data_IF_123119070887
#
_entry.id   IF_123119070887
#
_cell.length_a   1.000
_cell.length_b   1.000
_cell.length_c   1.000
_cell.angle_alpha   90.00
_cell.angle_beta   90.00
_cell.angle_gamma   90.00
#
_symmetry.space_group_name_H-M   'P 1'
#
loop_
_entity.id
_entity.type
_entity.pdbx_description
1 polymer ?
#
# COMPACT_ATOMS: atom_id res chain seq x y z
N UNK A 1 0.22 -12.01 -14.77
CA UNK A 1 1.50 -11.95 -15.17
C UNK A 1 2.53 -12.34 -16.11
N UNK A 2 2.53 -13.42 -15.95
CA UNK A 2 3.19 -14.02 -17.44
C UNK A 2 3.35 -13.00 -18.85
N UNK A 3 1.73 -13.00 -19.53
CA UNK A 3 1.63 -11.81 -20.35
C UNK A 3 1.98 -10.28 -20.42
N UNK A 4 1.70 -9.84 -19.01
CA UNK A 4 2.75 -8.57 -18.87
C UNK A 4 3.81 -8.59 -19.04
N UNK A 5 4.84 -9.25 -18.18
CA UNK A 5 6.94 -10.08 -18.09
C UNK A 5 6.80 -9.97 -20.02
N UNK A 6 6.09 -10.84 -20.57
CA UNK A 6 6.44 -10.43 -22.68
C UNK A 6 6.26 -9.88 -23.12
N UNK A 7 5.38 -8.75 -22.98
CA UNK A 7 5.30 -7.56 -23.20
C UNK A 7 6.32 -6.57 -22.75
N UNK A 8 6.34 -7.00 -21.40
CA UNK A 8 7.88 -6.07 -21.12
C UNK A 8 9.15 -6.51 -22.22
N UNK A 9 9.20 -7.69 -22.16
CA UNK A 9 10.68 -8.14 -22.90
C UNK A 9 10.27 -7.40 -24.24
N UNK A 10 9.15 -8.08 -24.73
CA UNK A 10 9.14 -7.20 -26.26
C UNK A 10 9.48 -6.30 -25.92
N UNK A 11 8.99 -5.25 -25.68
CA UNK A 11 9.31 -3.56 -25.50
C UNK A 11 10.72 -3.46 -25.50
N UNK A 12 11.21 -3.76 -24.31
CA UNK A 12 12.82 -3.95 -24.26
C UNK A 12 13.39 -4.28 -25.71
N UNK A 13 12.75 -5.88 -26.14
CA UNK A 13 13.77 -5.86 -27.37
C UNK A 13 13.43 -4.66 -28.38
N UNK A 14 12.97 -3.69 -28.35
CA UNK A 14 12.55 -2.79 -29.43
C UNK A 14 12.75 -1.08 -29.02
N UNK A 15 13.55 -1.33 -27.75
CA UNK A 15 14.22 -0.15 -27.14
C UNK A 15 13.18 0.68 -26.95
N UNK A 16 12.00 0.09 -26.22
CA UNK A 16 10.79 0.94 -25.92
C UNK A 16 10.65 0.76 -23.90
N UNK A 17 9.96 1.75 -23.49
CA UNK A 17 9.50 1.84 -22.19
C UNK A 17 8.85 0.20 -21.61
N UNK A 18 9.10 -0.64 -21.07
CA UNK A 18 8.58 -1.67 -20.82
C UNK A 18 7.17 -0.96 -19.79
N UNK A 19 7.05 0.39 -18.92
CA UNK A 19 5.84 0.23 -18.33
C UNK A 19 5.01 0.73 -19.43
N UNK A 20 4.86 1.22 -20.28
CA UNK A 20 3.58 1.08 -21.71
C UNK A 20 2.83 0.38 -21.02
N UNK A 21 2.92 -1.03 -20.98
CA UNK A 21 2.24 -2.65 -20.83
C UNK A 21 1.40 -2.37 -19.47
N UNK A 22 2.25 -1.88 -18.44
CA UNK A 22 1.66 -1.58 -17.30
C UNK A 22 0.46 -0.26 -17.29
N UNK A 23 1.21 0.81 -17.59
CA UNK A 23 0.51 2.25 -17.60
C UNK A 23 -0.94 2.04 -18.57
N UNK A 24 -1.03 0.81 -20.40
CA UNK A 24 -2.52 0.84 -20.42
C UNK A 24 -3.47 0.03 -19.94
N UNK A 25 -2.84 -0.66 -19.30
CA UNK A 25 -3.73 -1.68 -18.19
C UNK A 25 -3.86 -0.90 -16.96
N UNK A 26 -3.76 0.17 -16.63
CA UNK A 26 -4.20 1.38 -15.57
C UNK A 26 -5.60 1.13 -15.28
N UNK A 27 -6.23 1.62 -16.44
CA UNK A 27 -7.98 1.99 -16.07
C UNK A 27 -8.49 0.52 -15.54
N UNK A 28 -8.04 -0.58 -15.89
CA UNK A 28 -8.87 -1.95 -15.83
C UNK A 28 -8.18 -2.41 -14.28
N UNK A 29 -6.65 -1.91 -13.58
CA UNK A 29 -6.42 -2.46 -12.47
C UNK A 29 -7.07 -2.99 -11.48
N UNK A 30 -7.27 -2.36 -10.98
CA UNK A 30 -8.87 -2.38 -9.73
C UNK A 30 -9.68 -3.36 -10.31
N UNK A 31 -10.52 -3.32 -11.66
CA UNK A 31 -11.50 -4.01 -11.69
C UNK A 31 -10.67 -5.70 -11.85
N UNK A 32 -9.64 -5.84 -12.42
CA UNK A 32 -8.95 -7.52 -12.21
C UNK A 32 -8.46 -7.68 -11.30
N UNK A 33 -8.56 -6.89 -10.63
CA UNK A 33 -7.92 -7.04 -8.68
C UNK A 33 -9.17 -7.46 -8.31
N UNK A 34 -10.49 -7.06 -8.40
CA UNK A 34 -11.67 -7.43 -7.98
C UNK A 34 -11.99 -8.96 -8.72
N UNK A 35 -11.73 -9.18 -9.81
CA UNK A 35 -12.01 -10.20 -10.15
C UNK A 35 -11.24 -11.75 -9.49
N UNK A 36 -9.76 -11.38 -8.78
CA UNK A 36 -9.14 -12.35 -8.70
C UNK A 36 -9.68 -12.98 -7.60
N UNK A 37 -9.52 -14.28 -7.18
CA UNK A 37 -9.49 -15.08 -5.60
C UNK A 37 -9.08 -14.29 -4.46
N UNK A 38 -9.06 -14.84 -3.55
CA UNK A 38 -8.12 -14.25 -2.38
C UNK A 38 -6.95 -14.91 -2.52
N UNK A 39 -6.71 -15.88 -2.77
CA UNK A 39 -5.57 -16.56 -3.14
C UNK A 39 -4.93 -16.10 -4.13
N UNK A 40 -5.55 -15.76 -4.62
CA UNK A 40 -4.84 -15.42 -6.37
C UNK A 40 -4.39 -14.01 -6.40
N UNK A 41 -4.96 -13.12 -4.85
CA UNK A 41 -4.22 -12.04 -4.62
C UNK A 41 -3.63 -12.05 -3.91
N UNK A 42 -2.96 -13.15 -2.77
CA UNK A 42 -2.44 -13.27 -1.72
C UNK A 42 -1.17 -13.51 -2.89
N UNK A 43 -1.33 -14.99 -3.69
CA UNK A 43 -0.11 -14.81 -4.49
C UNK A 43 0.69 -14.12 -5.75
N UNK A 44 -0.17 -12.81 -5.77
CA UNK A 44 0.15 -12.11 -6.80
C UNK A 44 0.93 -11.17 -5.76
N UNK A 45 0.92 -10.98 -4.29
CA UNK A 45 1.71 -9.94 -3.60
C UNK A 45 2.67 -10.64 -3.40
N UNK A 46 3.17 -12.17 -2.90
CA UNK A 46 3.76 -12.91 -2.76
C UNK A 46 4.78 -13.05 -3.92
N UNK A 47 4.34 -12.42 -4.97
CA UNK A 47 5.46 -13.76 -6.45
C UNK A 47 5.57 -11.96 -7.30
N UNK A 48 4.85 -11.00 -7.22
CA UNK A 48 4.53 -10.18 -8.51
C UNK A 48 4.38 -8.49 -8.20
N UNK A 49 4.30 -8.58 -6.66
CA UNK A 49 4.30 -7.28 -6.53
C UNK A 49 5.49 -6.23 -6.38
N UNK A 50 6.43 -6.95 -5.84
CA UNK A 50 7.89 -6.20 -6.24
C UNK A 50 8.11 -5.74 -7.59
N UNK A 51 7.86 -6.71 -8.63
CA UNK A 51 8.31 -6.36 -10.16
C UNK A 51 7.21 -5.24 -10.59
N UNK A 52 6.01 -5.75 -10.16
CA UNK A 52 5.27 -4.61 -10.65
C UNK A 52 5.58 -3.37 -10.15
N UNK A 53 5.77 -3.14 -8.52
CA UNK A 53 6.41 -1.75 -8.15
C UNK A 53 7.38 -1.30 -8.87
N UNK A 54 8.15 -1.56 -9.22
CA UNK A 54 9.50 -1.78 -10.17
C UNK A 54 9.55 -1.01 -11.29
N UNK A 55 7.97 -1.31 -12.13
CA UNK A 55 8.29 -1.12 -13.23
C UNK A 55 6.96 -0.10 -13.31
N UNK A 56 6.25 0.35 -12.06
CA UNK A 56 5.01 1.28 -11.94
C UNK A 56 5.83 2.65 -11.66
N UNK A 57 6.21 2.23 -10.54
CA UNK A 57 7.16 3.59 -9.58
C UNK A 57 8.69 3.85 -10.24
N UNK A 58 8.67 4.66 -11.37
CA UNK A 58 9.80 5.15 -11.24
C UNK A 58 10.70 5.94 -10.97
N UNK A 59 11.80 6.35 -10.66
CA UNK A 59 12.64 7.25 -10.09
C UNK A 59 12.53 8.23 -11.16
N UNK A 60 12.82 9.72 -11.16
CA UNK A 60 13.51 10.43 -12.14
C UNK A 60 14.68 10.46 -12.49
N UNK A 61 15.31 10.77 -13.50
CA UNK A 61 16.58 10.61 -14.27
C UNK A 61 17.65 10.86 -13.51
N UNK A 62 17.81 12.29 -12.96
CA UNK A 62 18.68 12.85 -12.49
C UNK A 62 18.96 11.75 -10.75
N UNK A 63 17.60 11.10 -10.42
CA UNK A 63 17.83 10.46 -9.23
C UNK A 63 18.56 9.36 -9.14
N UNK A 64 18.06 8.87 -10.43
CA UNK A 64 18.84 7.44 -10.67
C UNK A 64 20.34 7.61 -11.27
N UNK A 65 21.05 8.92 -11.47
CA UNK A 65 22.22 9.15 -12.01
C UNK A 65 22.71 9.20 -10.54
N UNK A 66 22.15 9.51 -9.76
CA UNK A 66 22.81 9.73 -8.15
C UNK A 66 22.94 8.85 -7.45
N UNK A 67 22.43 7.48 -7.65
CA UNK A 67 22.32 6.33 -7.17
C UNK A 67 23.40 5.37 -7.77
N UNK A 68 22.98 5.57 -9.24
CA UNK A 68 24.63 5.02 -9.98
C UNK A 68 25.74 5.21 -9.60
N UNK A 69 26.01 6.73 -9.25
CA UNK A 69 27.47 7.08 -9.09
C UNK A 69 27.80 6.55 -7.71
N UNK A 70 26.95 6.62 -6.71
CA UNK A 70 27.06 6.05 -5.59
C UNK A 70 27.57 4.75 -5.44
N UNK A 71 26.65 3.75 -6.42
CA UNK A 71 27.33 1.98 -5.98
C UNK A 71 28.50 2.54 -7.07
N UNK A 72 29.07 2.85 -8.23
CA UNK A 72 29.74 3.01 -8.79
C UNK A 72 31.52 3.36 -8.22
N UNK A 73 30.96 4.17 -7.29
CA UNK A 73 31.91 4.58 -6.65
C UNK A 73 32.04 4.17 -4.70
N UNK A 74 31.11 2.74 -4.50
CA UNK A 74 31.14 2.10 -3.79
C UNK A 74 30.44 2.55 -2.35
N UNK A 75 29.85 3.57 -2.20
CA UNK A 75 29.25 4.47 -1.29
C UNK A 75 27.91 3.90 -0.86
N UNK A 76 27.15 3.03 -1.68
CA UNK A 76 26.42 2.56 -1.93
C UNK A 76 26.43 1.06 -2.09
N UNK A 77 25.87 0.30 -1.48
CA UNK A 77 26.01 -1.07 -1.27
C UNK A 77 24.43 -1.92 -1.41
N UNK A 78 24.21 -2.37 -1.93
CA UNK A 78 22.92 -3.21 -2.09
C UNK A 78 23.29 -5.13 -1.98
N UNK A 79 22.69 -4.83 -0.15
CA UNK A 79 22.33 -6.32 0.25
C UNK A 79 21.05 -7.49 -0.09
N UNK A 80 21.06 -7.86 -0.86
CA UNK A 80 19.45 -8.85 -0.74
C UNK A 80 19.45 -9.45 0.74
N UNK A 81 18.88 -9.07 1.25
CA UNK A 81 18.30 -10.28 2.87
C UNK A 81 17.26 -9.69 3.26
N UNK A 82 16.67 -10.48 3.97
CA UNK A 82 15.25 -10.23 5.26
C UNK A 82 15.67 -9.86 6.36
N UNK A 83 15.47 -8.65 7.17
CA UNK A 83 16.00 -7.79 7.82
C UNK A 83 15.04 -8.97 9.17
N UNK A 84 16.05 -9.45 10.46
CA UNK A 84 15.33 -10.00 11.40
C UNK A 84 14.87 -9.43 12.64
N UNK A 85 16.06 -8.69 12.57
CA UNK A 85 16.12 -7.98 14.11
C UNK A 85 16.89 -7.11 14.03
N UNK A 86 16.01 -5.77 15.01
CA UNK A 86 17.17 -4.80 14.98
C UNK A 86 17.57 -4.54 16.76
N UNK A 87 18.60 -4.10 17.03
CA UNK A 87 19.26 -4.25 18.49
C UNK A 87 19.48 -3.02 18.72
N UNK A 88 19.76 -2.45 19.98
CA UNK A 88 20.71 -1.21 20.16
C UNK A 88 22.20 -1.95 20.65
N UNK A 89 23.01 -1.50 20.41
CA UNK A 89 24.34 -1.70 20.28
C UNK A 89 25.42 -0.54 21.33
N UNK A 90 26.50 -0.94 21.54
CA UNK A 90 27.65 -0.14 22.44
C UNK A 90 27.64 0.97 21.10
N UNK A 91 28.13 0.61 19.92
CA UNK A 91 28.37 1.84 19.18
C UNK A 91 26.99 1.44 17.54
N UNK A 92 26.09 2.57 17.78
CA UNK A 92 24.92 2.37 16.73
C UNK A 92 23.98 0.85 17.09
N UNK A 93 24.12 0.37 15.90
CA UNK A 93 22.38 -0.18 15.98
C UNK A 93 22.96 -1.85 14.96
N UNK A 94 22.99 -2.68 15.70
CA UNK A 94 23.17 -4.28 14.93
C UNK A 94 21.96 -4.14 14.41
N UNK A 95 22.06 -5.07 13.11
CA UNK A 95 20.74 -5.63 12.10
C UNK A 95 21.45 -7.21 12.03
N UNK A 96 20.10 -7.57 12.03
CA UNK A 96 20.43 -9.27 12.27
C UNK A 96 19.54 -9.43 10.33
N UNK A 97 20.25 -10.01 9.88
CA UNK A 97 18.89 -10.24 7.84
C UNK A 97 19.76 -12.13 7.97
N UNK A 98 19.00 -12.70 7.05
CA UNK A 98 18.91 -13.63 6.39
C UNK A 98 18.78 -13.41 5.01
N UNK A 99 19.70 -14.27 4.64
CA UNK A 99 20.50 -14.23 3.09
C UNK A 99 19.22 -14.97 2.34
N UNK A 100 19.01 -14.71 1.19
CA UNK A 100 18.24 -15.91 0.43
C UNK A 100 18.79 -17.46 0.47
N UNK A 101 19.53 -17.88 0.58
CA UNK A 101 19.63 -18.94 0.92
C UNK A 101 19.39 -19.20 2.44
N UNK A 102 18.75 -18.36 3.11
CA UNK A 102 19.04 -18.73 4.53
C UNK A 102 20.25 -18.90 5.36
N UNK A 103 21.52 -18.30 5.18
CA UNK A 103 22.50 -18.11 5.78
C UNK A 103 22.00 -16.70 6.81
N UNK A 104 22.40 -16.78 7.97
CA UNK A 104 22.26 -15.40 9.10
C UNK A 104 23.66 -14.96 9.08
N UNK A 105 23.73 -13.51 8.30
CA UNK A 105 24.34 -12.32 8.72
C UNK A 105 24.11 -11.28 9.37
N UNK A 106 25.20 -10.87 9.86
CA UNK A 106 25.07 -8.82 10.99
C UNK A 106 25.60 -7.76 9.94
N UNK A 107 25.42 -6.93 10.11
CA UNK A 107 25.93 -5.59 9.84
C UNK A 107 25.51 -4.67 11.10
N UNK A 108 26.28 -3.65 11.10
CA UNK A 108 26.31 -2.35 12.19
C UNK A 108 26.09 -1.36 11.41
N UNK A 109 25.29 -0.20 11.87
CA UNK A 109 25.09 1.28 11.15
C UNK A 109 24.86 2.41 12.26
N UNK A 110 25.17 3.42 12.12
CA UNK A 110 24.39 4.24 13.20
C UNK A 110 22.90 5.15 12.27
N UNK A 111 22.84 4.84 11.47
CA UNK A 111 21.21 5.39 11.10
C UNK A 111 20.68 4.04 10.51
N UNK A 112 19.17 3.44 10.73
CA UNK A 112 18.19 2.68 9.82
C UNK A 112 16.99 3.46 9.69
N UNK A 113 16.67 3.76 8.15
CA UNK A 113 15.79 4.30 7.52
C UNK A 113 14.71 3.72 7.02
N UNK A 114 13.66 3.28 7.90
CA UNK A 114 12.92 2.46 7.52
C UNK A 114 12.04 2.62 5.89
N UNK A 115 12.42 1.97 5.19
CA UNK A 115 12.05 2.23 4.14
C UNK A 115 10.61 0.66 3.30
N UNK A 116 10.39 0.11 4.09
CA UNK A 116 9.36 -0.72 3.94
C UNK A 116 7.94 -0.30 3.66
N UNK A 117 7.26 0.28 3.44
CA UNK A 117 5.98 0.61 3.38
C UNK A 117 4.98 0.62 3.91
N UNK A 118 4.21 0.99 4.05
CA UNK A 118 2.86 0.92 5.26
C UNK A 118 2.80 -0.64 6.13
N UNK A 119 2.64 -1.03 6.71
CA UNK A 119 1.97 -1.58 7.52
C UNK A 119 0.93 -2.75 7.14
N UNK A 120 1.38 -3.87 6.76
CA UNK A 120 -0.03 -4.76 5.95
C UNK A 120 -1.14 -5.17 6.66
N UNK A 121 -1.12 -5.15 8.32
CA UNK A 121 -2.01 -5.63 8.91
C UNK A 121 -2.86 -4.41 9.89
N UNK A 122 -3.79 -4.64 9.74
CA UNK A 122 -4.83 -3.79 10.00
C UNK A 122 -5.57 -4.30 11.19
N UNK A 123 -5.74 -5.11 10.82
CA UNK A 123 -6.27 -6.23 12.38
C UNK A 123 -5.56 -5.69 13.47
N UNK A 124 -3.69 -5.66 13.54
CA UNK A 124 -3.28 -5.54 14.53
C UNK A 124 -2.73 -4.22 14.81
N UNK A 125 -3.52 -3.20 14.09
CA UNK A 125 -2.94 -1.80 14.37
C UNK A 125 -3.43 -1.13 15.55
N UNK A 126 -2.05 -1.13 16.11
CA UNK A 126 -1.55 -0.17 17.31
C UNK A 126 -2.35 1.27 17.66
N UNK A 127 -2.35 1.96 16.61
CA UNK A 127 -3.28 3.41 16.34
C UNK A 127 -4.67 3.31 17.01
N UNK A 128 -4.91 4.48 18.04
CA UNK A 128 -5.78 4.16 18.68
C UNK A 128 -7.53 4.29 18.03
N UNK A 129 -7.55 5.29 16.81
CA UNK A 129 -8.27 5.04 15.91
C UNK A 129 -9.25 3.78 15.52
N UNK A 130 -8.04 2.98 14.87
CA UNK A 130 -8.73 1.78 14.10
C UNK A 130 -9.19 0.73 14.91
N UNK A 131 -8.01 0.71 16.42
CA UNK A 131 -8.51 -0.36 17.40
C UNK A 131 -9.87 0.31 17.90
N UNK A 132 -10.29 1.02 17.96
CA UNK A 132 -11.88 1.93 18.13
C UNK A 132 -12.79 1.55 17.31
N UNK A 133 -12.42 1.79 15.91
CA UNK A 133 -13.35 1.55 15.38
C UNK A 133 -13.70 0.09 15.09
N UNK A 134 -12.85 -0.82 15.01
CA UNK A 134 -12.89 -2.31 15.33
C UNK A 134 -13.63 -2.95 16.34
N UNK A 135 -13.46 -2.52 17.41
CA UNK A 135 -13.80 -2.30 18.97
C UNK A 135 -15.50 -2.42 18.79
N UNK A 136 -15.57 -1.06 18.30
CA UNK A 136 -17.31 -0.48 17.99
C UNK A 136 -17.64 -1.36 17.12
N UNK A 137 -17.66 -2.17 16.11
CA UNK A 137 -17.66 -2.71 14.85
C UNK A 137 -18.45 -1.90 13.84
N UNK A 138 -17.40 -0.63 13.99
CA UNK A 138 -18.17 0.42 13.13
C UNK A 138 -16.93 0.49 11.50
N UNK A 139 -15.97 -0.39 11.77
CA UNK A 139 -15.01 -1.24 10.33
C UNK A 139 -14.63 -2.00 10.51
N UNK A 140 -13.90 -3.33 9.55
CA UNK A 140 -13.32 -3.93 9.78
C UNK A 140 -12.17 -3.98 8.52
N UNK A 141 -11.06 -4.75 9.11
CA UNK A 141 -10.16 -4.77 8.06
C UNK A 141 -10.57 -5.80 6.59
N UNK A 142 -10.08 -5.20 5.67
CA UNK A 142 -10.58 -5.76 4.29
C UNK A 142 -9.93 -7.45 3.97
N UNK A 143 -10.37 -7.77 3.43
CA UNK A 143 -10.52 -9.57 3.60
C UNK A 143 -9.14 -9.88 2.89
N UNK A 144 -7.67 -8.76 2.84
CA UNK A 144 -6.17 -8.93 3.02
C UNK A 144 -6.17 -9.01 3.79
N UNK A 145 -6.49 -7.81 4.58
CA UNK A 145 -6.23 -7.21 5.83
C UNK A 145 -5.27 -6.23 5.69
N UNK A 146 -5.04 -5.44 4.36
CA UNK A 146 -4.13 -4.46 3.86
C UNK A 146 -4.82 -3.12 4.21
N UNK A 147 -6.52 -2.77 4.74
CA UNK A 147 -6.64 -1.45 4.30
C UNK A 147 -8.14 -2.18 5.12
N UNK A 148 -9.01 -1.10 5.04
CA UNK A 148 -10.65 -0.58 5.62
C UNK A 148 -11.53 -1.84 4.30
N UNK A 149 -12.46 -2.55 4.88
CA UNK A 149 -13.60 -2.60 3.45
C UNK A 149 -14.43 -1.83 3.53
N UNK A 150 -14.90 -1.84 2.45
CA UNK A 150 -15.71 -0.82 2.07
C UNK A 150 -16.97 -1.63 1.15
N UNK A 151 -17.91 -0.83 0.98
CA UNK A 151 -18.99 -1.69 -0.55
C UNK A 151 -18.54 -0.95 -1.65
N UNK A 152 -18.97 -1.04 -3.07
CA UNK A 152 -18.63 -0.44 -4.06
C UNK A 152 -18.96 0.94 -4.10
N UNK A 153 -19.60 1.95 -3.40
CA UNK A 153 -20.04 3.34 -3.49
C UNK A 153 -19.02 3.74 -2.39
N UNK A 154 -18.01 3.45 -1.75
CA UNK A 154 -16.93 2.96 -0.47
C UNK A 154 -17.36 3.14 0.50
N UNK A 155 -18.55 3.34 1.03
CA UNK A 155 -19.15 3.49 2.29
C UNK A 155 -18.71 2.28 3.35
N UNK A 156 -18.02 2.57 4.34
CA UNK A 156 -17.10 1.62 4.94
C UNK A 156 -17.74 0.51 5.56
N UNK A 157 -17.49 -0.70 5.77
CA UNK A 157 -18.10 -2.11 6.40
C UNK A 157 -17.89 -2.21 7.81
N UNK A 158 -19.00 -2.42 8.63
CA UNK A 158 -18.68 -2.43 10.05
C UNK A 158 -18.35 -3.93 10.48
N UNK A 159 -19.19 -4.29 11.18
CA UNK A 159 -19.29 -5.68 11.42
C UNK A 159 -20.38 -6.36 11.22
N UNK A 160 -19.84 -8.09 10.45
CA UNK A 160 -21.05 -8.87 9.98
C UNK A 160 -21.42 -8.11 8.55
N UNK A 161 -20.32 -7.56 7.48
CA UNK A 161 -20.58 -6.64 6.69
C UNK A 161 -21.56 -5.85 6.69
N UNK A 162 -22.31 -5.23 7.45
CA UNK A 162 -23.33 -4.21 7.53
C UNK A 162 -22.56 -3.00 7.49
N UNK A 163 -22.84 -2.25 6.19
CA UNK A 163 -22.44 -0.63 6.22
C UNK A 163 -22.84 -0.09 6.76
N UNK A 164 -21.58 0.93 7.61
CA UNK A 164 -21.67 2.42 8.37
C UNK A 164 -22.19 3.44 7.88
N UNK A 165 -23.04 4.13 7.51
CA UNK A 165 -23.86 4.79 6.61
C UNK A 165 -23.15 6.13 6.63
N UNK A 166 -22.56 6.61 7.89
CA UNK A 166 -21.94 7.84 8.16
C UNK A 166 -20.58 7.76 7.66
N UNK A 167 -19.67 6.70 7.15
CA UNK A 167 -18.53 6.67 7.52
C UNK A 167 -17.91 6.17 5.98
N UNK A 168 -17.26 7.16 5.57
CA UNK A 168 -16.47 6.38 3.82
C UNK A 168 -14.95 6.34 3.90
N UNK A 169 -14.69 5.18 3.22
CA UNK A 169 -13.19 5.25 3.11
C UNK A 169 -12.65 5.62 1.67
N UNK A 170 -11.57 6.35 1.55
CA UNK A 170 -10.91 6.26 0.44
C UNK A 170 -9.35 6.13 0.34
N UNK A 171 -8.44 6.01 -1.07
CA UNK A 171 -6.69 6.18 -1.00
C UNK A 171 -7.12 4.97 -0.37
N UNK A 172 -5.20 4.73 0.26
CA UNK A 172 -4.51 3.82 0.44
C UNK A 172 -5.02 3.04 1.74
N UNK A 173 -5.98 3.30 2.24
CA UNK A 173 -6.33 2.61 3.06
C UNK A 173 -7.26 1.29 3.03
N UNK A 174 -7.67 1.30 1.43
CA UNK A 174 -8.23 0.73 0.44
C UNK A 174 -7.47 -0.74 -0.08
N UNK A 175 -6.28 -0.63 0.01
CA UNK A 175 -5.27 -1.17 -0.43
C UNK A 175 -5.62 -2.60 -0.85
N UNK A 176 -6.26 -3.81 0.03
CA UNK A 176 -6.24 -4.43 -0.04
C UNK A 176 -7.79 -4.59 -1.09
N UNK A 177 -8.89 -4.21 -1.14
CA UNK A 177 -10.38 -4.00 -1.82
C UNK A 177 -9.60 -3.59 -2.95
N UNK A 178 -8.64 -2.71 -3.16
CA UNK A 178 -8.20 -1.70 -4.81
C UNK A 178 -6.93 -1.52 -4.61
N UNK A 179 -6.29 -2.46 -5.26
CA UNK A 179 -4.88 -2.31 -5.76
C UNK A 179 -4.41 -0.98 -6.58
N UNK A 180 -3.32 -0.43 -6.16
CA UNK A 180 -3.12 0.66 -7.09
C UNK A 180 -4.27 2.03 -6.46
N UNK A 181 -4.45 1.80 -5.14
CA UNK A 181 -5.65 3.00 -4.60
C UNK A 181 -4.70 4.16 -3.81
N UNK A 182 -3.96 4.72 -4.63
CA UNK A 182 -3.02 5.42 -4.53
C UNK A 182 -2.59 6.84 -5.45
N UNK A 183 -3.20 6.76 -6.57
CA UNK A 183 -2.75 7.84 -7.21
C UNK A 183 -4.10 8.93 -8.17
N UNK A 184 -3.50 10.41 -8.72
CA UNK A 184 -4.57 11.19 -8.41
C UNK A 184 -5.83 10.81 -9.37
N UNK A 185 -5.92 10.02 -10.72
CA UNK A 185 -6.89 9.84 -10.50
C UNK A 185 -7.73 8.67 -10.82
N UNK A 186 -7.29 7.68 -9.30
CA UNK A 186 -8.07 6.74 -8.52
C UNK A 186 -8.48 7.52 -7.46
N UNK A 187 -8.05 8.54 -6.69
CA UNK A 187 -8.42 9.10 -6.06
C UNK A 187 -9.49 9.85 -6.07
N UNK A 188 -9.66 10.54 -7.31
CA UNK A 188 -10.38 11.73 -7.74
C UNK A 188 -11.45 11.00 -8.15
N UNK A 189 -11.82 9.96 -8.63
CA UNK A 189 -12.99 9.20 -8.69
C UNK A 189 -13.77 8.55 -7.59
N UNK A 190 -12.69 8.10 -6.86
CA UNK A 190 -13.22 7.87 -5.43
C UNK A 190 -13.79 8.35 -4.57
N UNK A 191 -13.25 10.11 -4.86
CA UNK A 191 -13.80 11.36 -4.31
C UNK A 191 -14.85 11.66 -4.86
N UNK A 192 -15.53 11.70 -6.00
CA UNK A 192 -16.09 11.92 -6.87
C UNK A 192 -17.73 10.97 -6.60
N UNK A 193 -17.37 9.32 -6.69
CA UNK A 193 -18.66 8.56 -6.07
C UNK A 193 -18.95 8.94 -4.33
N UNK A 194 -18.00 8.94 -3.74
CA UNK A 194 -18.42 9.45 -2.39
C UNK A 194 -18.83 10.33 -2.36
N UNK A 195 -18.85 11.94 -3.24
CA UNK A 195 -19.23 13.17 -2.86
C UNK A 195 -21.22 12.48 -3.38
N UNK A 196 -21.26 11.79 -4.54
CA UNK A 196 -22.40 11.21 -4.85
C UNK A 196 -22.94 10.68 -4.14
N UNK A 197 -22.76 9.60 -2.98
CA UNK A 197 -22.98 8.80 -2.23
C UNK A 197 -23.81 9.50 -1.10
N UNK A 198 -22.91 10.63 -0.68
CA UNK A 198 -23.50 11.77 0.15
C UNK A 198 -24.67 12.46 -0.05
N UNK A 199 -24.42 13.01 -1.25
CA UNK A 199 -25.77 13.98 -2.00
C UNK A 199 -27.57 13.02 -1.82
N UNK A 200 -26.84 11.93 -2.15
CA UNK A 200 -28.22 10.82 -2.30
C UNK A 200 -28.97 10.33 -0.75
N UNK A 201 -28.08 10.58 0.62
CA UNK A 201 -28.67 10.33 1.50
C UNK A 201 -29.45 11.66 2.33
N UNK A 202 -29.95 11.48 2.98
CA UNK A 202 -30.84 12.08 3.90
C UNK A 202 -30.08 12.83 5.21
N UNK A 203 -29.82 13.44 5.07
CA UNK A 203 -28.73 14.62 6.56
C UNK A 203 -29.28 14.14 7.71
N UNK A 204 -28.15 13.23 8.34
CA UNK A 204 -28.21 12.69 9.50
C UNK A 204 -28.15 14.68 10.80
N UNK A 205 -29.26 14.36 11.38
CA UNK A 205 -29.40 15.82 12.22
C UNK A 205 -28.54 15.05 13.51
N UNK A 206 -27.49 15.80 13.28
CA UNK A 206 -26.55 16.14 14.59
C UNK A 206 -27.20 16.89 15.45
N UNK A 207 -27.44 15.88 16.79
CA UNK A 207 -27.91 16.69 17.86
C UNK A 207 -26.45 17.62 18.12
N UNK A 208 -27.03 19.25 18.66
CA UNK A 208 -26.33 19.87 18.87
C UNK A 208 -25.00 19.98 19.65
N UNK A 209 -23.98 19.99 18.73
CA UNK A 209 -22.86 19.81 19.40
C UNK A 209 -22.37 20.07 20.92
N UNK A 210 -22.30 19.32 22.04
CA UNK A 210 -21.69 19.68 23.17
C UNK A 210 -20.46 20.35 22.47
N UNK A 211 -20.84 21.76 22.68
CA UNK A 211 -19.28 22.67 21.92
C UNK A 211 -18.17 22.44 22.85
N UNK A 212 -17.29 21.43 22.75
CA UNK A 212 -16.10 21.89 23.58
C UNK A 212 -14.98 23.25 23.09
N UNK A 213 -15.57 24.32 24.07
CA UNK A 213 -14.92 25.17 22.91
C UNK A 213 -13.20 25.15 24.07
N UNK A 214 -12.53 24.82 23.35
CA UNK A 214 -11.03 25.25 23.64
C UNK A 214 -10.64 26.69 24.19
N UNK A 215 -10.69 26.85 25.28
CA UNK A 215 -10.23 27.82 25.37
C UNK A 215 -9.08 28.22 25.53
N UNK A 216 -7.95 28.88 24.43
CA UNK A 216 -6.56 29.21 24.22
C UNK A 216 -5.99 30.21 25.66
#
# INVERSE_FOLDING_TARGET
MRLIRQDCERLRGVSQNPAIAVDKLRSRTQQLWKELSLEERTLFLKKYSADWNVIRHRIAGPIHDAITDALDCGQLTITPATIQTLAAAEHGIEIQMMDRDGSPKRIAGDLVINCTGPKSRFSDSALPLYRNLFERGLARPDDMDMGIAVTDDFTVLGKDNVPTPFMHAIGPILKGTLWESIAVPELRQQAYLVAQSILDQEPVAVSNPDTIEYCI
#
